data_IF_103893154028
#
_entry.id   IF_103893154028
#
_cell.length_a   1.000
_cell.length_b   1.000
_cell.length_c   1.000
_cell.angle_alpha   90.00
_cell.angle_beta   90.00
_cell.angle_gamma   90.00
#
_symmetry.space_group_name_H-M   'P 1'
#
loop_
_entity.id
_entity.type
_entity.pdbx_description
1 polymer ?
#
# COMPACT_ATOMS: atom_id res chain seq x y z
N UNK A 1 -49.42 4.27 3.15
CA UNK A 1 -48.61 5.57 2.88
C UNK A 1 -47.51 5.28 2.76
N UNK A 2 -46.62 5.96 1.68
CA UNK A 2 -45.04 5.49 1.53
C UNK A 2 -44.41 6.98 1.99
N UNK A 3 -43.70 6.83 2.86
CA UNK A 3 -43.20 7.97 3.40
C UNK A 3 -42.30 9.44 2.51
N UNK A 4 -42.40 10.57 2.32
CA UNK A 4 -42.21 11.41 1.39
C UNK A 4 -40.09 11.29 1.47
N UNK A 5 -39.95 11.98 0.36
CA UNK A 5 -38.64 11.86 0.08
C UNK A 5 -38.19 12.67 1.35
N UNK A 6 -36.94 12.03 1.75
CA UNK A 6 -35.54 12.90 2.86
C UNK A 6 -34.03 13.38 2.06
N UNK A 7 -34.56 13.33 0.59
CA UNK A 7 -33.44 13.43 -0.45
C UNK A 7 -32.35 14.76 -0.16
N UNK A 8 -31.82 15.17 0.28
CA UNK A 8 -31.60 16.86 0.47
C UNK A 8 -30.85 17.24 -0.47
N UNK A 9 -29.88 16.27 -1.15
CA UNK A 9 -29.12 16.44 -2.29
C UNK A 9 -30.02 16.32 -4.06
N UNK A 10 -30.12 16.90 -4.56
CA UNK A 10 -30.86 16.36 -5.79
C UNK A 10 -29.69 16.29 -6.77
N UNK A 11 -29.13 15.50 -6.93
CA UNK A 11 -27.77 15.42 -8.26
C UNK A 11 -28.51 13.47 -8.82
N UNK A 12 -28.71 13.78 -10.28
CA UNK A 12 -28.92 12.43 -10.42
C UNK A 12 -27.74 11.28 -11.12
N UNK A 13 -26.48 12.03 -11.39
CA UNK A 13 -25.51 11.83 -11.42
C UNK A 13 -24.53 11.09 -10.20
N UNK A 14 -25.30 11.28 -8.99
CA UNK A 14 -24.42 10.41 -7.84
C UNK A 14 -24.29 9.54 -7.83
N UNK A 15 -25.50 8.43 -7.78
CA UNK A 15 -25.68 7.07 -7.66
C UNK A 15 -25.27 6.08 -8.87
N UNK A 16 -25.17 6.90 -9.86
CA UNK A 16 -24.46 6.08 -11.11
C UNK A 16 -23.04 5.88 -11.46
N UNK A 17 -23.17 7.17 -10.47
CA UNK A 17 -21.19 7.62 -10.40
C UNK A 17 -20.60 6.79 -9.21
N UNK A 18 -21.45 6.69 -7.98
CA UNK A 18 -20.66 5.63 -7.17
C UNK A 18 -20.79 4.06 -7.75
N UNK A 19 -21.70 3.52 -8.14
CA UNK A 19 -21.68 2.56 -8.58
C UNK A 19 -20.60 1.91 -9.82
N UNK A 20 -20.50 2.91 -10.72
CA UNK A 20 -19.28 2.97 -11.63
C UNK A 20 -18.06 2.52 -11.04
N UNK A 21 -17.80 3.24 -10.04
CA UNK A 21 -16.69 3.19 -9.05
C UNK A 21 -16.11 2.15 -8.87
N UNK A 22 -17.08 1.62 -8.11
CA UNK A 22 -17.44 0.55 -7.77
C UNK A 22 -17.24 -0.86 -8.15
N UNK A 23 -17.84 -0.68 -9.27
CA UNK A 23 -17.88 -1.92 -9.99
C UNK A 23 -16.26 -1.88 -10.42
N UNK A 24 -15.81 -0.69 -11.06
CA UNK A 24 -14.64 -1.07 -11.44
C UNK A 24 -12.98 -0.85 -10.42
N UNK A 25 -13.76 -0.93 -9.11
CA UNK A 25 -13.02 -1.25 -8.06
C UNK A 25 -13.14 -2.81 -7.66
N UNK A 26 -14.39 -3.38 -7.87
CA UNK A 26 -15.06 -5.05 -7.39
C UNK A 26 -13.67 -5.63 -8.64
N UNK A 27 -13.95 -4.82 -9.97
CA UNK A 27 -13.61 -5.86 -11.23
C UNK A 27 -12.01 -6.17 -11.14
N UNK A 28 -11.43 -4.82 -10.53
CA UNK A 28 -9.53 -5.33 -9.90
C UNK A 28 -9.96 -6.12 -9.09
N UNK A 29 -10.59 -5.97 -7.98
CA UNK A 29 -10.30 -7.09 -6.82
C UNK A 29 -10.43 -8.66 -7.12
N UNK A 30 -11.49 -8.77 -8.00
CA UNK A 30 -11.70 -9.90 -8.05
C UNK A 30 -10.89 -10.45 -9.09
N UNK A 31 -9.96 -9.46 -10.28
CA UNK A 31 -9.14 -10.52 -11.62
C UNK A 31 -7.53 -10.65 -10.11
N UNK A 32 -7.44 -9.96 -9.44
CA UNK A 32 -6.55 -10.07 -8.12
C UNK A 32 -6.59 -11.53 -7.42
N UNK A 33 -7.50 -11.71 -7.16
CA UNK A 33 -8.27 -12.92 -6.25
C UNK A 33 -8.25 -14.06 -7.73
N UNK A 34 -8.42 -13.69 -8.74
CA UNK A 34 -7.91 -14.78 -9.57
C UNK A 34 -6.58 -15.16 -9.93
N UNK A 35 -6.01 -14.12 -10.35
CA UNK A 35 -4.56 -14.29 -10.36
C UNK A 35 -3.37 -15.04 -9.24
N UNK A 36 -3.83 -14.59 -7.96
CA UNK A 36 -3.38 -15.38 -6.72
C UNK A 36 -3.75 -16.54 -6.41
N UNK A 37 -5.51 -17.05 -7.07
CA UNK A 37 -5.94 -18.35 -6.92
C UNK A 37 -5.29 -19.24 -8.34
N UNK A 38 -4.56 -18.66 -8.74
CA UNK A 38 -4.08 -19.76 -10.17
C UNK A 38 -2.21 -19.59 -9.69
N UNK A 39 -2.04 -18.55 -8.83
CA UNK A 39 -0.39 -18.67 -9.02
C UNK A 39 -0.46 -19.69 -7.46
N UNK A 40 -0.96 -19.51 -6.25
CA UNK A 40 -0.72 -19.87 -4.74
C UNK A 40 -1.55 -21.28 -5.14
N UNK A 41 -3.00 -21.33 -5.41
CA UNK A 41 -4.02 -22.54 -5.12
C UNK A 41 -4.37 -22.66 -3.96
N UNK A 42 -5.47 -22.99 -3.80
CA UNK A 42 -6.67 -23.04 -2.22
C UNK A 42 -5.65 -23.39 -1.04
N UNK A 43 -5.43 -23.11 -0.34
CA UNK A 43 -4.82 -23.16 1.21
C UNK A 43 -3.05 -22.67 1.27
N UNK A 44 -3.02 -22.02 0.40
CA UNK A 44 -1.25 -21.16 0.56
C UNK A 44 -1.59 -19.71 0.45
N UNK A 45 -2.78 -18.79 0.90
CA UNK A 45 -3.27 -17.52 0.99
C UNK A 45 -2.44 -17.42 1.61
N UNK A 46 -1.91 -15.91 1.10
CA UNK A 46 -0.73 -15.16 2.20
C UNK A 46 -1.47 -13.88 2.73
N UNK A 47 -1.32 -13.18 3.37
CA UNK A 47 -1.99 -12.37 4.88
C UNK A 47 -2.18 -11.31 3.98
N UNK A 48 -2.30 -10.78 2.42
CA UNK A 48 -2.15 -9.86 1.17
C UNK A 48 -3.92 -9.99 1.30
N UNK A 49 -3.83 -11.23 0.91
CA UNK A 49 -5.28 -12.10 -0.02
C UNK A 49 -6.06 -11.65 0.78
N UNK A 50 -6.19 -12.04 2.19
CA UNK A 50 -7.15 -12.20 2.84
C UNK A 50 -7.55 -10.57 3.53
N UNK A 51 -6.39 -9.53 3.48
CA UNK A 51 -6.78 -8.09 3.55
C UNK A 51 -7.34 -7.69 2.42
N UNK A 52 -6.98 -8.09 1.29
CA UNK A 52 -7.57 -7.83 0.19
C UNK A 52 -9.01 -8.13 -0.16
N UNK A 53 -9.93 -9.08 0.48
CA UNK A 53 -10.75 -9.63 0.51
C UNK A 53 -11.80 -8.76 1.89
N UNK A 54 -10.69 -8.98 2.98
CA UNK A 54 -11.41 -7.68 3.67
C UNK A 54 -11.62 -6.53 3.20
N UNK A 55 -10.59 -5.79 3.15
CA UNK A 55 -10.59 -4.69 1.96
C UNK A 55 -11.94 -4.63 0.93
N UNK A 56 -12.03 -5.80 0.41
CA UNK A 56 -13.36 -5.57 -1.06
C UNK A 56 -14.67 -5.41 0.28
N UNK A 57 -15.17 -6.41 1.00
CA UNK A 57 -16.17 -6.05 1.84
C UNK A 57 -16.46 -5.11 2.66
N UNK A 58 -15.47 -4.25 3.22
CA UNK A 58 -15.57 -3.17 3.47
C UNK A 58 -15.70 -2.00 2.31
N UNK A 59 -14.98 -2.28 1.25
CA UNK A 59 -15.66 -1.20 0.22
C UNK A 59 -17.06 -1.21 -0.13
N UNK A 60 -17.85 -2.78 -0.40
CA UNK A 60 -19.04 -3.25 -0.53
C UNK A 60 -19.68 -2.20 0.46
N UNK A 61 -19.96 -2.65 2.00
CA UNK A 61 -20.17 -1.89 2.94
C UNK A 61 -20.31 -0.30 2.79
N UNK A 62 -19.43 0.29 2.66
CA UNK A 62 -19.41 1.89 1.69
C UNK A 62 -20.64 2.03 1.13
N UNK A 63 -20.12 1.56 0.08
CA UNK A 63 -20.47 2.07 -1.52
C UNK A 63 -22.80 1.92 -1.03
N UNK A 64 -23.10 0.28 -0.99
CA UNK A 64 -24.42 0.54 0.23
C UNK A 64 -24.18 1.44 1.25
N UNK A 65 -23.63 1.51 2.08
CA UNK A 65 -24.18 2.72 3.23
C UNK A 65 -24.21 4.53 2.10
N UNK A 66 -23.49 4.51 1.35
CA UNK A 66 -23.34 6.10 0.68
C UNK A 66 -24.29 6.06 -0.12
N UNK A 67 -25.07 5.23 -0.80
CA UNK A 67 -26.46 4.97 -1.11
C UNK A 67 -27.65 4.83 -0.50
N UNK A 68 -27.21 4.53 0.54
CA UNK A 68 -28.42 4.86 1.73
C UNK A 68 -28.59 6.91 2.86
N UNK A 69 -27.20 6.94 2.85
CA UNK A 69 -26.95 8.27 3.00
C UNK A 69 -27.76 9.34 1.92
N UNK A 70 -26.87 9.03 0.41
CA UNK A 70 -27.89 9.84 0.04
C UNK A 70 -29.24 10.28 -0.71
N UNK A 71 -29.90 9.18 -0.11
CA UNK A 71 -31.52 9.05 -0.22
C UNK A 71 -32.34 9.26 0.90
N UNK A 72 -31.52 9.00 2.26
CA UNK A 72 -32.12 9.28 3.58
C UNK A 72 -31.62 10.92 4.18
N UNK A 73 -30.53 11.03 3.52
CA UNK A 73 -29.95 12.72 4.08
C UNK A 73 -29.51 12.18 5.57
N UNK A 74 -28.52 12.86 6.27
CA UNK A 74 -28.22 12.83 7.35
C UNK A 74 -28.58 14.17 8.41
N UNK A 75 -27.69 14.14 9.54
CA UNK A 75 -28.16 14.68 10.80
C UNK A 75 -26.48 16.17 10.43
N UNK A 76 -26.17 16.08 9.52
CA UNK A 76 -25.41 17.28 8.67
C UNK A 76 -25.52 18.01 7.75
N UNK A 77 -26.52 17.39 7.33
CA UNK A 77 -27.95 17.97 6.05
C UNK A 77 -28.90 18.82 7.17
N UNK A 78 -29.44 18.18 8.29
CA UNK A 78 -30.72 19.01 8.62
C UNK A 78 -30.41 19.18 10.38
N UNK A 79 -29.01 20.02 10.48
CA UNK A 79 -28.18 20.74 11.53
C UNK A 79 -29.10 21.62 12.62
N UNK A 80 -29.69 22.99 11.90
CA UNK A 80 -30.85 23.63 12.19
C UNK A 80 -31.79 23.24 12.92
N UNK A 81 -32.44 23.38 14.25
CA UNK A 81 -34.06 23.39 14.81
C UNK A 81 -34.69 23.37 13.26
N UNK A 82 -34.53 24.79 12.71
CA UNK A 82 -35.90 24.98 11.99
C UNK A 82 -35.98 23.56 10.47
N UNK A 83 -34.49 23.46 10.65
CA UNK A 83 -34.75 22.15 9.39
C UNK A 83 -34.88 20.63 9.97
N UNK A 84 -35.26 20.63 11.18
CA UNK A 84 -35.65 19.39 11.87
C UNK A 84 -37.15 19.52 11.89
N UNK A 85 -37.57 20.48 12.41
CA UNK A 85 -39.11 21.23 12.71
C UNK A 85 -40.02 20.82 10.87
N UNK A 86 -39.66 20.85 10.00
CA UNK A 86 -40.08 20.53 8.72
C UNK A 86 -40.18 19.10 8.48
N UNK A 87 -40.15 18.32 9.04
CA UNK A 87 -39.39 16.76 9.47
C UNK A 87 -40.60 16.09 9.44
N UNK A 88 -41.66 15.16 8.67
CA UNK A 88 -42.77 14.52 9.62
C UNK A 88 -41.74 13.17 10.50
N UNK A 89 -42.61 13.06 11.41
CA UNK A 89 -42.14 11.25 12.28
C UNK A 89 -41.37 10.66 10.99
N UNK A 90 -41.72 10.05 10.08
CA UNK A 90 -41.74 8.65 9.80
C UNK A 90 -40.46 9.30 8.68
N UNK A 91 -39.95 10.48 8.42
CA UNK A 91 -38.82 11.58 7.63
C UNK A 91 -37.83 11.49 8.62
N UNK A 92 -38.28 11.66 9.84
CA UNK A 92 -37.07 11.72 11.01
C UNK A 92 -36.58 10.39 11.24
N UNK A 93 -37.14 9.18 11.27
CA UNK A 93 -36.47 7.68 11.00
C UNK A 93 -35.94 7.45 9.65
N UNK A 94 -35.57 8.17 8.79
CA UNK A 94 -35.38 8.09 7.75
C UNK A 94 -34.00 9.04 7.95
N UNK A 95 -33.66 10.37 8.27
CA UNK A 95 -32.58 11.25 8.40
C UNK A 95 -31.73 9.98 9.15
N UNK A 96 -32.44 10.16 10.90
CA UNK A 96 -31.71 9.13 11.50
C UNK A 96 -31.36 8.03 11.16
N UNK A 97 -31.83 6.83 9.87
CA UNK A 97 -31.30 5.78 9.38
C UNK A 97 -29.71 6.70 9.05
N UNK A 98 -30.43 6.88 8.03
CA UNK A 98 -29.17 7.47 7.09
C UNK A 98 -28.04 8.02 8.24
N UNK A 99 -27.98 8.81 8.93
CA UNK A 99 -26.67 9.41 9.90
C UNK A 99 -26.11 8.38 10.32
N UNK A 100 -26.78 7.30 10.76
CA UNK A 100 -26.43 5.89 10.92
C UNK A 100 -25.14 5.11 10.13
N UNK A 101 -25.94 5.53 8.61
CA UNK A 101 -24.95 4.48 7.87
C UNK A 101 -24.00 5.27 7.04
N UNK A 102 -24.09 6.60 7.42
CA UNK A 102 -23.05 7.94 7.54
C UNK A 102 -21.75 7.28 8.05
N UNK A 103 -21.95 7.13 9.27
CA UNK A 103 -21.31 6.56 10.86
C UNK A 103 -20.72 4.68 10.09
N UNK A 104 -21.30 4.35 9.79
CA UNK A 104 -20.83 3.10 9.04
C UNK A 104 -20.15 2.96 8.07
N UNK A 105 -20.15 3.93 7.41
CA UNK A 105 -19.26 4.32 6.02
C UNK A 105 -17.94 4.96 6.50
N UNK A 106 -17.71 5.60 7.12
CA UNK A 106 -16.88 6.12 7.69
C UNK A 106 -15.88 5.27 8.57
N UNK A 107 -16.52 4.34 8.90
CA UNK A 107 -16.00 2.69 9.63
C UNK A 107 -15.26 2.17 8.57
N UNK A 108 -16.03 1.50 7.49
CA UNK A 108 -15.66 0.85 6.61
C UNK A 108 -14.46 1.64 5.57
N UNK A 109 -14.72 3.17 5.64
CA UNK A 109 -13.52 4.12 4.58
C UNK A 109 -12.26 3.71 5.58
N UNK A 110 -11.99 4.00 6.84
CA UNK A 110 -10.94 4.29 7.47
C UNK A 110 -10.08 2.63 7.34
N UNK A 111 -11.62 1.51 7.89
CA UNK A 111 -10.87 -0.15 7.45
C UNK A 111 -9.90 0.48 5.94
N UNK A 112 -10.65 0.44 5.19
CA UNK A 112 -10.60 0.36 3.49
C UNK A 112 -9.07 0.79 3.33
N UNK A 113 -8.57 2.43 4.15
CA UNK A 113 -7.75 3.20 3.83
C UNK A 113 -6.28 2.85 4.13
N UNK A 114 -6.24 2.10 5.95
CA UNK A 114 -4.82 1.11 6.63
C UNK A 114 -5.16 -0.32 5.75
N UNK A 115 -5.94 -0.39 5.55
CA UNK A 115 -6.69 -1.98 4.73
C UNK A 115 -5.68 -2.14 4.02
N UNK A 116 -5.85 -0.83 2.88
CA UNK A 116 -4.74 -0.61 1.50
C UNK A 116 -3.10 -0.52 2.24
N UNK A 117 -2.85 -0.10 3.32
CA UNK A 117 -1.70 -0.11 3.97
C UNK A 117 -0.91 -0.97 4.09
N UNK A 118 -1.42 -1.85 4.65
CA UNK A 118 -1.24 -3.10 4.93
C UNK A 118 -1.35 -4.11 4.04
N UNK A 119 -1.38 -4.22 2.50
CA UNK A 119 -1.54 -4.80 1.84
C UNK A 119 -0.11 -3.91 1.31
N UNK A 120 0.23 -3.07 1.12
CA UNK A 120 1.55 -2.64 0.64
C UNK A 120 2.50 -2.70 1.44
N UNK A 121 2.81 -3.36 3.13
CA UNK A 121 3.90 -3.35 3.80
C UNK A 121 3.98 -4.97 3.59
N UNK A 122 2.40 -5.96 3.29
CA UNK A 122 3.43 -7.18 2.80
C UNK A 122 3.67 -7.33 1.70
N UNK A 123 3.52 -6.52 0.56
CA UNK A 123 4.06 -6.84 -0.51
C UNK A 123 5.86 -6.34 -0.51
N UNK A 124 5.60 -4.82 0.09
CA UNK A 124 7.03 -4.93 0.13
C UNK A 124 8.11 -5.83 1.05
N UNK A 125 7.38 -6.58 2.14
CA UNK A 125 7.60 -7.85 2.73
C UNK A 125 8.40 -9.18 1.65
N UNK A 126 7.32 -8.95 0.92
CA UNK A 126 7.48 -10.32 -0.14
C UNK A 126 8.41 -10.18 -1.21
N UNK A 127 8.84 -8.58 -1.68
CA UNK A 127 9.89 -8.27 -2.27
C UNK A 127 11.60 -8.51 -1.89
N UNK A 128 11.45 -8.59 -0.62
CA UNK A 128 12.59 -8.52 0.28
C UNK A 128 13.36 -7.32 0.34
N UNK A 129 12.37 -6.12 -0.03
CA UNK A 129 12.78 -4.85 0.12
C UNK A 129 12.98 -4.33 1.82
N UNK A 130 12.69 -5.22 2.72
CA UNK A 130 12.78 -5.18 4.11
C UNK A 130 14.45 -4.84 4.47
N UNK A 131 15.02 -6.04 4.14
CA UNK A 131 16.67 -6.54 5.09
C UNK A 131 17.65 -5.70 5.31
N UNK A 132 17.63 -4.80 4.83
CA UNK A 132 18.34 -3.72 4.99
C UNK A 132 18.09 -2.93 5.96
N UNK A 133 16.50 -2.72 6.22
CA UNK A 133 15.68 -1.49 6.93
C UNK A 133 14.76 -2.64 7.78
N UNK A 134 14.88 -3.37 8.30
CA UNK A 134 14.15 -4.30 9.22
C UNK A 134 13.55 -3.37 9.47
N UNK A 135 14.11 -2.32 10.76
CA UNK A 135 13.70 -1.75 11.86
C UNK A 135 12.42 -0.55 11.07
N UNK A 136 12.93 0.11 10.15
CA UNK A 136 12.15 1.20 9.77
C UNK A 136 10.82 0.51 9.07
N UNK A 137 10.46 -0.68 8.53
CA UNK A 137 9.99 -1.76 8.11
C UNK A 137 8.67 -1.53 9.36
N UNK A 138 9.52 -2.21 10.45
CA UNK A 138 8.56 -2.56 11.61
C UNK A 138 8.04 -1.31 12.29
N UNK A 139 8.47 -0.26 12.31
CA UNK A 139 8.29 0.89 13.09
C UNK A 139 7.21 1.18 11.90
N UNK A 140 7.23 1.25 10.39
CA UNK A 140 6.12 1.56 9.50
C UNK A 140 4.99 0.33 9.88
N UNK A 141 5.18 -0.79 10.11
CA UNK A 141 3.79 -1.96 10.29
C UNK A 141 3.00 -1.49 11.81
N UNK A 142 3.79 -1.42 12.71
CA UNK A 142 3.38 -0.66 14.13
C UNK A 142 2.68 0.24 14.22
N UNK A 143 3.46 1.46 13.04
CA UNK A 143 2.55 2.97 13.21
C UNK A 143 1.54 2.68 12.78
N UNK A 144 1.00 2.10 11.05
CA UNK A 144 -0.17 1.86 10.53
C UNK A 144 -0.69 0.77 11.78
N UNK A 145 -0.58 0.19 12.39
CA UNK A 145 -1.38 -0.73 13.12
C UNK A 145 -1.83 0.18 14.22
N UNK A 146 -1.40 1.04 15.14
CA UNK A 146 -1.42 2.30 15.91
C UNK A 146 -2.59 3.32 15.64
N UNK A 147 -1.99 3.99 14.58
CA UNK A 147 -2.63 4.46 13.48
C UNK A 147 -3.91 4.16 13.77
N UNK A 148 -4.00 2.94 13.25
CA UNK A 148 -5.71 2.56 12.82
C UNK A 148 -6.29 2.36 14.42
N UNK A 149 -6.10 1.77 14.90
CA UNK A 149 -6.31 1.58 16.72
C UNK A 149 -7.02 2.92 17.06
N UNK A 150 -5.80 3.61 16.80
CA UNK A 150 -6.28 5.67 17.01
C UNK A 150 -7.40 6.05 16.67
N UNK A 151 -7.70 5.85 15.16
CA UNK A 151 -8.71 6.12 14.42
C UNK A 151 -9.76 6.11 14.23
N UNK A 152 -9.94 4.35 15.30
CA UNK A 152 -11.08 3.75 15.30
C UNK A 152 -11.70 4.28 16.50
N UNK A 153 -10.88 3.94 17.81
CA UNK A 153 -10.93 5.01 19.07
C UNK A 153 -11.17 5.98 18.71
N UNK A 154 -10.95 7.08 18.24
CA UNK A 154 -11.41 8.53 17.35
C UNK A 154 -13.03 8.41 17.20
N UNK A 155 -13.16 7.43 16.47
CA UNK A 155 -14.34 7.40 15.50
C UNK A 155 -15.64 6.55 16.80
N UNK A 156 -15.06 6.01 17.54
CA UNK A 156 -15.65 5.47 18.93
C UNK A 156 -16.03 6.35 20.07
N UNK A 157 -15.04 7.55 20.20
CA UNK A 157 -14.82 8.32 21.54
C UNK A 157 -14.95 9.67 21.13
N UNK A 158 -15.07 10.39 20.24
CA UNK A 158 -14.96 11.37 19.47
C UNK A 158 -16.54 12.27 19.81
N UNK A 159 -17.63 11.29 20.50
CA UNK A 159 -18.74 11.45 20.45
C UNK A 159 -19.32 10.81 21.73
N UNK A 160 -19.43 11.85 22.87
CA UNK A 160 -20.50 11.08 23.93
C UNK A 160 -21.48 11.71 24.72
N UNK A 161 -22.31 11.37 24.79
CA UNK A 161 -23.14 9.99 24.81
C UNK A 161 -23.10 9.72 23.63
N UNK A 162 -22.91 8.04 23.22
CA UNK A 162 -22.80 7.98 21.91
C UNK A 162 -23.70 7.87 20.65
N UNK A 163 -25.14 8.16 21.85
CA UNK A 163 -25.91 7.79 20.42
C UNK A 163 -26.84 9.54 19.94
N UNK A 164 -25.51 10.07 20.58
CA UNK A 164 -25.60 11.83 19.49
C UNK A 164 -25.00 11.36 18.18
N UNK A 165 -23.74 10.88 17.73
CA UNK A 165 -23.83 10.54 16.58
C UNK A 165 -24.85 10.52 15.23
N UNK A 166 -25.73 10.12 15.80
CA UNK A 166 -27.10 10.03 14.82
C UNK A 166 -28.44 10.65 15.60
N UNK A 167 -27.98 11.67 16.49
CA UNK A 167 -28.84 12.05 16.90
C UNK A 167 -29.29 13.09 15.78
N UNK A 168 -31.24 13.31 15.29
CA UNK A 168 -31.32 14.44 15.00
C UNK A 168 -32.32 15.58 15.54
N UNK A 169 -33.01 15.14 16.37
CA UNK A 169 -34.20 15.19 17.10
C UNK A 169 -33.91 15.84 18.88
N UNK A 170 -33.92 16.39 19.31
CA UNK A 170 -33.22 17.02 19.48
C UNK A 170 -31.64 17.77 18.42
N UNK A 171 -31.38 19.01 17.60
CA UNK A 171 -29.94 18.94 17.12
C UNK A 171 -29.31 18.73 17.74
N UNK A 172 -28.14 18.04 17.44
CA UNK A 172 -27.20 17.49 17.95
C UNK A 172 -26.14 18.47 18.58
N UNK A 173 -25.54 18.79 19.46
CA UNK A 173 -24.58 19.25 19.95
C UNK A 173 -23.37 19.67 19.04
N UNK A 174 -22.96 20.95 19.01
CA UNK A 174 -21.58 21.11 17.60
C UNK A 174 -21.00 20.45 17.64
N UNK A 175 -20.43 19.31 18.67
CA UNK A 175 -19.19 18.84 18.97
C UNK A 175 -19.08 17.76 18.40
N UNK A 176 -20.62 16.91 18.86
CA UNK A 176 -21.41 15.59 18.06
C UNK A 176 -21.55 16.10 16.16
N UNK A 177 -22.22 16.98 16.18
CA UNK A 177 -22.79 17.14 14.65
C UNK A 177 -21.60 17.39 13.83
N UNK A 178 -20.51 18.20 14.34
CA UNK A 178 -19.69 18.60 13.08
C UNK A 178 -18.05 18.21 13.00
N UNK A 179 -18.04 16.47 11.75
CA UNK A 179 -16.92 15.60 12.18
C UNK A 179 -16.02 16.08 11.27
N UNK A 180 -15.65 17.62 11.17
CA UNK A 180 -14.26 17.85 11.20
C UNK A 180 -13.38 17.10 11.97
N UNK A 181 -13.20 16.89 13.22
CA UNK A 181 -12.24 16.36 14.16
C UNK A 181 -11.85 15.02 13.20
N UNK A 182 -12.83 14.58 13.15
CA UNK A 182 -12.32 12.80 12.33
C UNK A 182 -11.58 13.22 11.11
N UNK A 183 -11.89 13.68 10.32
CA UNK A 183 -11.04 14.63 8.61
C UNK A 183 -10.19 15.08 9.36
N UNK A 184 -9.82 15.45 10.61
CA UNK A 184 -8.13 15.95 10.86
C UNK A 184 -7.49 14.74 11.36
N UNK A 185 -8.03 14.30 12.35
CA UNK A 185 -7.43 13.21 12.88
C UNK A 185 -6.79 12.12 11.62
N UNK A 186 -7.92 11.52 10.76
CA UNK A 186 -7.63 10.62 9.67
C UNK A 186 -6.68 11.43 9.04
N UNK A 187 -6.55 12.72 8.64
CA UNK A 187 -5.60 13.06 7.73
C UNK A 187 -4.20 12.97 8.06
N UNK A 188 -3.82 13.28 9.56
CA UNK A 188 -3.12 13.37 10.16
C UNK A 188 -2.32 12.68 9.98
N UNK A 189 -2.75 11.28 10.65
CA UNK A 189 -2.39 9.62 10.56
C UNK A 189 -2.57 9.45 9.07
N UNK A 190 -3.02 9.38 8.59
CA UNK A 190 -2.97 9.24 6.82
C UNK A 190 -1.56 9.23 6.46
N UNK A 191 -1.54 10.74 6.19
CA UNK A 191 -0.26 11.60 5.92
C UNK A 191 1.18 10.81 6.17
N UNK A 192 1.18 11.03 7.45
CA UNK A 192 2.06 10.41 8.52
C UNK A 192 2.52 8.96 7.97
N UNK A 193 1.67 8.10 8.13
CA UNK A 193 1.78 7.01 7.42
C UNK A 193 2.63 6.19 6.24
N UNK A 194 1.69 7.49 5.50
CA UNK A 194 2.20 6.92 3.97
C UNK A 194 3.52 7.47 3.57
N UNK A 195 3.80 8.74 4.27
CA UNK A 195 5.20 8.81 4.33
C UNK A 195 6.82 8.08 5.08
N UNK A 196 6.12 7.28 6.26
CA UNK A 196 7.08 6.67 6.40
C UNK A 196 6.71 5.26 5.71
N UNK A 197 5.80 4.57 4.93
CA UNK A 197 6.10 3.56 4.04
C UNK A 197 6.64 3.85 2.89
N UNK A 198 6.61 5.21 2.54
CA UNK A 198 7.08 5.62 0.88
C UNK A 198 8.77 5.90 1.24
N UNK A 199 9.12 6.12 2.64
CA UNK A 199 10.22 6.39 3.45
C UNK A 199 11.25 4.53 2.82
N UNK A 200 10.16 3.50 2.98
CA UNK A 200 11.21 2.00 2.85
C UNK A 200 11.60 1.89 1.47
N UNK A 201 11.14 2.26 -0.06
CA UNK A 201 12.09 1.98 -0.90
C UNK A 201 12.61 2.77 -1.55
N UNK A 202 12.33 4.19 -1.39
CA UNK A 202 13.25 5.23 -1.55
C UNK A 202 14.53 4.90 -1.49
N UNK A 203 15.46 5.04 -0.56
CA UNK A 203 16.98 5.05 -0.85
C UNK A 203 17.26 3.53 -1.95
N UNK A 204 16.53 2.12 -1.57
CA UNK A 204 16.95 1.51 -2.53
C UNK A 204 16.75 1.67 -4.29
N UNK A 205 15.42 2.77 -4.84
CA UNK A 205 15.61 2.85 -6.02
C UNK A 205 16.66 3.98 -6.38
N UNK A 206 17.39 4.16 -5.39
CA UNK A 206 19.14 5.11 -6.07
C UNK A 206 20.17 4.06 -5.71
N UNK A 207 20.22 2.99 -5.15
CA UNK A 207 21.34 2.32 -4.97
C UNK A 207 21.23 1.06 -5.93
N UNK A 208 20.42 0.58 -6.41
CA UNK A 208 20.47 -0.87 -7.09
C UNK A 208 20.54 -0.99 -8.51
N UNK A 209 21.09 -1.70 -9.29
CA UNK A 209 20.48 -2.16 -10.45
C UNK A 209 19.12 -2.98 -10.56
N UNK A 210 18.61 -2.69 -9.96
CA UNK A 210 17.17 -3.59 -9.74
C UNK A 210 16.30 -3.93 -10.87
N UNK A 211 16.08 -5.31 -11.35
CA UNK A 211 15.61 -5.63 -12.79
C UNK A 211 13.97 -4.63 -13.14
N UNK A 212 14.30 -3.96 -14.76
CA UNK A 212 12.94 -3.26 -15.18
C UNK A 212 11.72 -3.97 -14.55
N UNK A 213 11.18 -4.24 -14.59
CA UNK A 213 9.86 -5.06 -13.96
C UNK A 213 9.77 -4.31 -12.52
N UNK A 214 10.57 -4.91 -11.79
CA UNK A 214 10.77 -4.79 -10.47
C UNK A 214 10.80 -3.37 -9.91
N UNK A 215 11.57 -2.10 -10.75
CA UNK A 215 12.00 -0.78 -10.84
C UNK A 215 10.50 -0.53 -11.16
N UNK A 216 9.57 -0.97 -12.39
CA UNK A 216 8.53 -0.17 -12.64
C UNK A 216 6.96 -0.07 -11.39
N UNK A 217 7.33 -1.97 -11.16
CA UNK A 217 6.31 -2.21 -10.18
C UNK A 217 6.30 -1.09 -8.65
N UNK A 218 8.04 -1.24 -8.43
CA UNK A 218 8.28 0.13 -7.29
C UNK A 218 8.05 1.27 -7.37
N UNK A 219 8.05 2.14 -8.43
CA UNK A 219 7.44 3.21 -8.97
C UNK A 219 6.00 3.26 -9.34
N UNK A 220 5.30 2.63 -9.86
CA UNK A 220 4.02 2.97 -9.35
C UNK A 220 3.59 2.55 -7.88
N UNK A 221 3.66 1.50 -7.17
CA UNK A 221 3.92 1.47 -5.90
C UNK A 221 4.06 3.08 -4.78
N UNK A 222 4.89 3.56 -5.39
CA UNK A 222 5.62 5.05 -4.60
C UNK A 222 4.64 5.95 -5.29
N UNK A 223 4.39 5.95 -6.76
CA UNK A 223 3.31 6.95 -7.39
C UNK A 223 1.73 7.08 -6.63
N UNK A 224 1.37 5.64 -5.83
CA UNK A 224 0.52 5.36 -5.72
C UNK A 224 0.11 6.14 -4.51
N UNK A 225 1.10 6.02 -3.58
CA UNK A 225 1.43 6.81 -2.37
C UNK A 225 1.07 8.22 -2.46
N UNK A 226 1.94 8.85 -3.35
CA UNK A 226 1.91 10.70 -3.72
C UNK A 226 0.46 10.87 -4.05
N UNK A 227 0.09 9.70 -4.98
CA UNK A 227 -1.72 10.14 -5.73
C UNK A 227 -2.46 10.52 -4.20
N UNK A 228 -2.73 9.04 -3.35
CA UNK A 228 -3.28 8.94 -2.27
C UNK A 228 -2.81 10.10 -1.09
N UNK A 229 -2.09 10.15 -0.85
CA UNK A 229 -1.69 11.71 -0.44
C UNK A 229 -2.13 12.75 -0.63
N UNK A 230 -1.94 13.42 -2.14
CA UNK A 230 -2.28 14.37 -2.14
C UNK A 230 -3.88 14.33 -2.25
N UNK A 231 -4.90 13.25 -2.57
CA UNK A 231 -6.22 12.71 -2.62
C UNK A 231 -6.44 13.00 -0.94
N UNK A 232 -5.77 12.75 -0.15
CA UNK A 232 -6.27 13.34 1.05
C UNK A 232 -5.85 14.74 1.61
N UNK A 233 -5.44 15.25 0.83
CA UNK A 233 -4.82 17.00 1.35
C UNK A 233 -5.81 17.74 0.09
N UNK A 234 -6.21 17.29 -0.74
CA UNK A 234 -7.52 17.62 -1.63
C UNK A 234 -8.73 17.71 -0.61
N UNK A 235 -9.24 16.65 0.03
CA UNK A 235 -10.10 16.48 0.62
C UNK A 235 -10.04 17.33 1.80
N UNK A 236 -9.18 17.76 2.50
CA UNK A 236 -8.76 18.47 3.55
C UNK A 236 -9.05 19.90 2.78
N UNK A 237 -8.84 20.14 1.84
CA UNK A 237 -9.29 21.51 1.15
C UNK A 237 -10.81 21.87 1.31
N UNK A 238 -11.31 20.32 0.56
CA UNK A 238 -12.57 21.10 0.15
C UNK A 238 -13.67 21.06 1.50
N UNK A 239 -13.37 20.41 2.41
CA UNK A 239 -13.78 20.58 4.24
C UNK A 239 -13.83 21.80 4.82
N UNK A 240 -12.40 22.21 4.45
CA UNK A 240 -12.67 23.62 4.35
C UNK A 240 -12.94 24.81 3.90
N UNK A 241 -13.39 24.59 2.77
CA UNK A 241 -14.29 25.53 1.96
C UNK A 241 -16.11 25.59 2.27
N UNK A 242 -16.46 24.40 2.76
CA UNK A 242 -17.64 24.27 3.07
C UNK A 242 -18.61 23.53 2.04
N UNK A 243 -17.80 22.49 1.62
CA UNK A 243 -18.26 21.54 0.52
C UNK A 243 -19.42 20.61 0.81
N UNK A 244 -20.27 20.27 -0.09
CA UNK A 244 -21.54 19.50 0.69
C UNK A 244 -21.03 18.13 0.65
N UNK A 245 -22.10 17.39 2.00
CA UNK A 245 -21.77 16.44 2.25
C UNK A 245 -21.52 14.93 0.86
N UNK A 246 -22.66 15.12 0.13
CA UNK A 246 -22.75 14.91 -1.07
C UNK A 246 -21.04 14.36 -1.92
N UNK A 247 -20.43 15.80 -2.20
CA UNK A 247 -19.02 16.01 -3.18
C UNK A 247 -18.08 15.21 -2.05
N UNK A 248 -18.18 15.02 -0.86
CA UNK A 248 -17.21 15.03 -0.09
C UNK A 248 -17.09 12.84 -0.61
N UNK A 249 -18.19 12.78 0.15
CA UNK A 249 -18.40 11.04 -0.36
C UNK A 249 -18.16 11.05 -2.01
N UNK A 250 -17.98 11.61 -2.87
CA UNK A 250 -17.62 11.28 -4.01
C UNK A 250 -16.59 10.82 -4.02
N UNK A 251 -15.78 12.05 -4.06
CA UNK A 251 -14.28 12.14 -3.70
C UNK A 251 -13.86 10.91 -2.73
N UNK A 252 -14.32 10.92 -1.88
CA UNK A 252 -14.16 9.58 -0.99
C UNK A 252 -13.96 8.33 -1.37
N UNK A 253 -14.87 8.35 -2.41
CA UNK A 253 -15.34 7.13 -3.05
C UNK A 253 -14.14 7.08 -4.34
N UNK A 254 -13.84 7.82 -5.05
CA UNK A 254 -12.58 7.98 -5.99
C UNK A 254 -11.24 8.02 -5.69
N UNK A 255 -11.06 8.25 -4.01
CA UNK A 255 -10.02 7.64 -3.40
C UNK A 255 -9.94 6.11 -3.17
N UNK A 256 -10.58 5.60 -2.46
CA UNK A 256 -10.69 4.80 -2.47
C UNK A 256 -10.53 3.37 -3.14
N UNK A 257 -11.34 3.85 -4.49
CA UNK A 257 -11.18 2.70 -5.83
C UNK A 257 -9.93 3.12 -6.25
N UNK A 258 -9.35 4.46 -6.57
CA UNK A 258 -7.99 4.79 -6.66
C UNK A 258 -6.69 3.80 -6.01
N UNK A 259 -6.80 3.65 -4.76
CA UNK A 259 -5.96 3.11 -4.06
C UNK A 259 -6.16 1.51 -4.14
N UNK A 260 -7.38 0.86 -4.27
CA UNK A 260 -7.87 -0.47 -4.59
C UNK A 260 -6.86 -0.77 -5.71
N UNK A 261 -7.15 0.14 -6.69
CA UNK A 261 -6.86 -0.28 -8.85
C UNK A 261 -4.65 -0.33 -8.42
N UNK A 262 -4.18 0.77 -7.46
CA UNK A 262 -2.64 1.09 -7.70
C UNK A 262 -2.35 -0.19 -6.51
N UNK A 263 -2.81 -0.40 -5.52
CA UNK A 263 -1.76 -1.67 -4.97
C UNK A 263 -2.40 -2.86 -5.43
N UNK A 264 -2.99 -3.24 -5.93
CA UNK A 264 -3.66 -4.37 -6.80
C UNK A 264 -2.57 -4.47 -7.88
N UNK A 265 -2.23 -3.44 -8.87
CA UNK A 265 -1.15 -3.25 -10.32
C UNK A 265 -0.17 -4.31 -9.79
N UNK A 266 0.54 -4.24 -8.75
CA UNK A 266 2.18 -4.61 -8.66
C UNK A 266 1.94 -6.29 -9.22
N UNK A 267 0.60 -6.86 -8.67
CA UNK A 267 0.34 -8.34 -8.60
C UNK A 267 0.53 -9.28 -10.03
N UNK A 268 -1.05 -7.99 -10.30
CA UNK A 268 -1.88 -8.32 -11.84
C UNK A 268 -0.98 -7.71 -12.88
N UNK A 269 0.42 -6.74 -12.63
CA UNK A 269 1.38 -6.97 -13.65
C UNK A 269 2.41 -8.01 -14.34
N UNK A 270 2.47 -8.67 -12.87
CA UNK A 270 3.43 -10.37 -12.70
C UNK A 270 2.16 -11.08 -14.26
N UNK A 271 1.53 -10.71 -14.44
CA UNK A 271 0.83 -11.79 -14.93
C UNK A 271 0.28 -11.10 -16.30
N UNK A 272 0.43 -9.81 -16.39
CA UNK A 272 0.38 -9.11 -17.69
C UNK A 272 1.07 -8.66 -18.48
N UNK A 273 2.80 -9.34 -17.73
CA UNK A 273 3.86 -8.94 -18.75
C UNK A 273 3.89 -9.90 -19.38
N UNK A 274 3.94 -10.90 -19.65
CA UNK A 274 3.71 -12.13 -20.62
C UNK A 274 3.52 -12.00 -21.79
N UNK A 275 1.86 -11.82 -21.52
CA UNK A 275 0.71 -11.30 -22.91
C UNK A 275 1.46 -10.30 -23.79
N UNK A 276 2.06 -9.21 -22.89
CA UNK A 276 2.72 -7.60 -23.77
C UNK A 276 3.93 -8.28 -24.59
N UNK A 277 4.76 -8.99 -23.93
CA UNK A 277 5.95 -9.44 -24.46
C UNK A 277 5.75 -10.57 -25.54
N UNK A 278 5.10 -11.72 -24.83
CA UNK A 278 4.59 -12.72 -26.20
C UNK A 278 4.68 -12.13 -27.67
N UNK A 279 3.48 -11.18 -27.98
CA UNK A 279 3.90 -10.76 -29.05
C UNK A 279 4.58 -9.86 -29.89
N UNK A 280 5.51 -9.74 -29.12
CA UNK A 280 7.09 -8.82 -29.69
C UNK A 280 7.95 -9.74 -29.93
N UNK A 281 8.09 -11.09 -29.66
CA UNK A 281 8.71 -12.19 -29.85
C UNK A 281 8.23 -13.67 -30.83
N UNK A 282 7.96 -13.34 -32.15
CA UNK A 282 7.72 -14.23 -33.16
C UNK A 282 9.26 -13.84 -34.04
N UNK A 283 10.17 -13.33 -33.91
CA UNK A 283 11.06 -14.35 -35.05
C UNK A 283 11.57 -15.81 -34.76
N UNK A 284 11.29 -16.51 -35.69
CA UNK A 284 11.91 -18.07 -35.41
C UNK A 284 13.64 -18.22 -34.77
N UNK A 285 13.29 -18.43 -34.01
CA UNK A 285 14.71 -19.22 -33.68
C UNK A 285 15.50 -20.30 -35.01
N UNK A 286 16.54 -19.77 -35.19
CA UNK A 286 17.32 -20.69 -36.16
C UNK A 286 17.92 -22.08 -35.15
N UNK A 287 17.79 -23.14 -35.27
CA UNK A 287 17.84 -24.37 -34.76
C UNK A 287 19.25 -23.93 -34.42
N UNK A 288 19.29 -25.03 -33.22
CA UNK A 288 20.48 -25.44 -32.81
C UNK A 288 20.50 -26.78 -32.46
N UNK A 289 20.76 -27.41 -33.50
CA UNK A 289 21.02 -29.31 -33.27
C UNK A 289 21.42 -29.99 -31.95
N UNK A 290 20.71 -30.86 -31.70
CA UNK A 290 21.06 -31.35 -29.96
C UNK A 290 22.45 -32.20 -29.98
N UNK A 291 23.81 -31.93 -29.58
CA UNK A 291 24.72 -32.64 -29.30
C UNK A 291 24.81 -33.11 -28.59
N UNK A 292 25.14 -34.79 -28.46
CA UNK A 292 24.39 -36.11 -27.96
C UNK A 292 24.98 -35.56 -25.95
N UNK A 293 23.51 -36.48 -25.30
CA UNK A 293 23.64 -36.38 -23.46
C UNK A 293 25.08 -37.34 -23.52
N UNK A 294 25.93 -36.87 -22.44
CA UNK A 294 26.99 -37.55 -21.61
C UNK A 294 26.38 -37.51 -20.50
N UNK A 295 26.31 -38.37 -20.08
CA UNK A 295 25.14 -39.15 -18.53
C UNK A 295 26.56 -38.66 -17.69
N UNK A 296 25.79 -38.19 -16.24
CA UNK A 296 26.19 -37.61 -15.24
C UNK A 296 25.39 -37.80 -14.03
N UNK A 297 25.93 -38.47 -12.94
CA UNK A 297 24.60 -39.31 -11.67
C UNK A 297 24.69 -37.95 -10.86
N UNK A 298 23.45 -38.05 -10.87
CA UNK A 298 22.61 -37.05 -9.66
C UNK A 298 23.11 -37.31 -8.38
N UNK A 299 24.08 -36.26 -7.55
CA UNK A 299 24.39 -36.21 -6.47
C UNK A 299 23.73 -35.44 -5.61
N UNK A 300 23.14 -35.77 -4.22
CA UNK A 300 21.97 -35.10 -2.77
C UNK A 300 22.71 -33.70 -2.76
N UNK A 301 21.40 -32.96 -2.90
CA UNK A 301 21.52 -31.46 -1.89
C UNK A 301 21.97 -31.52 -0.22
N UNK A 302 22.82 -31.09 0.29
CA UNK A 302 22.49 -30.03 1.62
C UNK A 302 21.67 -29.21 1.77
N UNK A 303 20.91 -28.88 2.77
CA UNK A 303 20.13 -28.16 3.20
C UNK A 303 20.98 -26.36 4.02
N UNK A 304 19.76 -25.15 3.48
CA UNK A 304 20.80 -24.13 4.38
C UNK A 304 21.72 -23.42 4.57
N UNK A 305 21.77 -22.15 4.59
CA UNK A 305 22.73 -21.20 5.49
C UNK A 305 23.71 -20.46 4.56
N UNK A 306 23.80 -18.97 5.44
CA UNK A 306 24.49 -18.20 4.88
C UNK A 306 24.93 -17.44 4.11
N UNK A 307 24.40 -16.27 3.95
CA UNK A 307 25.51 -15.04 3.51
C UNK A 307 26.49 -14.38 4.35
N UNK A 308 27.54 -14.38 3.79
CA UNK A 308 28.98 -13.86 4.97
C UNK A 308 29.97 -13.99 4.36
N UNK A 309 30.75 -12.84 3.61
CA UNK A 309 32.12 -12.75 3.83
C UNK A 309 32.81 -13.41 2.89
N UNK A 310 33.60 -12.55 1.72
CA UNK A 310 34.85 -13.58 1.26
C UNK A 310 36.43 -12.61 2.04
N UNK A 311 37.16 -13.21 1.76
CA UNK A 311 38.17 -13.67 2.43
C UNK A 311 39.43 -13.02 3.01
N UNK A 312 39.63 -13.43 4.34
CA UNK A 312 41.37 -12.86 4.74
C UNK A 312 42.25 -14.34 5.30
N UNK A 313 43.12 -14.53 4.75
CA UNK A 313 44.57 -14.89 5.11
C UNK A 313 44.82 -16.38 5.74
N UNK A 314 45.68 -16.39 5.18
CA UNK A 314 46.81 -17.61 5.88
C UNK A 314 46.00 -18.92 6.05
N UNK A 315 46.76 -20.23 5.30
CA UNK A 315 47.22 -21.19 5.58
C UNK A 315 47.89 -22.08 4.16
N UNK A 316 49.01 -22.40 3.96
CA UNK A 316 49.73 -22.94 3.19
C UNK A 316 49.84 -24.54 3.74
N UNK A 317 49.70 -25.51 3.49
CA UNK A 317 49.95 -26.49 3.70
C UNK A 317 51.46 -27.25 3.18
N UNK A 318 52.68 -27.52 3.92
CA UNK A 318 53.84 -28.06 3.43
C UNK A 318 53.51 -29.42 2.91
N UNK A 319 54.14 -29.61 1.62
CA UNK A 319 54.32 -30.95 1.20
C UNK A 319 55.85 -31.65 1.73
N UNK A 320 55.83 -33.09 1.84
CA UNK A 320 56.97 -33.33 2.30
C UNK A 320 58.41 -33.76 1.12
N UNK A 321 59.01 -33.78 1.92
CA UNK A 321 60.63 -34.30 0.76
C UNK A 321 60.53 -35.52 -0.12
N UNK A 322 60.72 -35.34 -1.66
CA UNK A 322 61.43 -36.11 -1.87
C UNK A 322 62.87 -35.56 -3.48
N UNK A 323 63.28 -36.75 -3.07
CA UNK A 323 64.79 -36.52 -3.43
C UNK A 323 64.77 -36.51 -5.15
N UNK A 324 65.91 -35.88 -5.72
CA UNK A 324 66.99 -36.30 -6.65
C UNK A 324 66.33 -35.80 -7.97
N UNK A 325 66.47 -35.54 -9.09
CA UNK A 325 67.78 -34.57 -10.02
C UNK A 325 67.81 -33.52 -10.84
N UNK A 326 69.19 -33.42 -10.75
CA UNK A 326 69.78 -32.13 -11.26
C UNK A 326 68.96 -31.49 -12.67
N UNK A 327 69.18 -30.41 -12.91
CA UNK A 327 69.46 -29.67 -14.32
C UNK A 327 70.05 -28.31 -14.10
N UNK A 328 71.00 -28.18 -14.51
CA UNK A 328 71.68 -26.24 -14.38
C UNK A 328 71.05 -25.79 -15.30
N UNK A 329 70.36 -24.17 -15.50
CA UNK A 329 70.88 -23.16 -16.01
C UNK A 329 70.60 -22.13 -15.29
N UNK A 330 71.95 -21.05 -15.05
CA UNK A 330 71.53 -19.53 -14.30
C UNK A 330 71.08 -19.14 -15.60
N UNK A 331 70.89 -17.92 -15.32
CA UNK A 331 70.99 -16.32 -16.02
C UNK A 331 70.78 -15.41 -14.79
N UNK A 332 71.95 -14.66 -14.86
CA UNK A 332 72.17 -13.01 -14.48
C UNK A 332 71.12 -12.49 -14.79
N UNK A 333 70.84 -11.18 -14.11
CA UNK A 333 71.28 -10.30 -13.05
C UNK A 333 69.96 -9.21 -12.42
N UNK A 334 70.22 -8.75 -11.75
CA UNK A 334 69.58 -7.26 -10.86
C UNK A 334 69.71 -5.91 -11.49
N UNK A 335 68.26 -5.36 -11.37
CA UNK A 335 68.45 -3.69 -10.99
C UNK A 335 67.10 -3.24 -10.92
N UNK A 336 66.53 -2.69 -10.04
CA UNK A 336 67.53 -1.31 -8.93
C UNK A 336 66.08 -0.73 -7.83
N UNK A 337 66.64 -0.43 -6.98
CA UNK A 337 66.23 0.30 -6.04
C UNK A 337 66.54 1.88 -6.60
N UNK A 338 66.57 2.83 -5.98
CA UNK A 338 65.17 3.44 -4.95
C UNK A 338 64.83 5.05 -5.34
N UNK A 339 63.54 5.83 -4.37
CA UNK A 339 64.04 7.24 -3.62
C UNK A 339 62.84 7.35 -3.53
N UNK A 340 62.68 7.61 -2.06
CA UNK A 340 62.52 8.31 -1.28
C UNK A 340 60.96 9.34 -1.04
N UNK A 341 60.30 8.88 0.03
CA UNK A 341 60.95 10.34 1.36
C UNK A 341 60.00 11.90 0.90
N UNK A 342 58.88 12.53 1.22
CA UNK A 342 58.70 12.56 2.72
C UNK A 342 57.11 12.92 3.29
N UNK A 343 56.49 12.38 4.47
CA UNK A 343 55.87 12.95 5.24
C UNK A 343 54.98 14.33 5.24
N UNK A 344 53.63 14.35 5.91
CA UNK A 344 53.24 15.10 7.24
C UNK A 344 53.55 16.37 6.93
N UNK A 345 52.09 16.71 7.05
CA UNK A 345 50.76 16.76 8.97
C UNK A 345 49.71 17.64 8.25
N UNK A 346 48.84 18.31 9.24
CA UNK A 346 47.25 18.16 9.23
C UNK A 346 46.68 19.12 9.57
N UNK A 347 45.28 19.28 9.36
CA UNK A 347 44.16 19.57 10.68
C UNK A 347 43.01 20.53 10.15
N UNK A 348 42.21 20.78 10.80
CA UNK A 348 41.44 21.70 11.06
C UNK A 348 40.53 22.52 9.86
N UNK A 349 39.33 23.02 10.02
CA UNK A 349 38.06 23.37 10.93
C UNK A 349 37.16 24.47 9.94
N UNK A 350 35.92 24.43 10.49
CA UNK A 350 35.03 25.53 10.53
C UNK A 350 34.92 25.83 9.18
N UNK A 351 33.24 25.15 8.41
CA UNK A 351 31.98 26.47 8.68
C UNK A 351 30.70 25.53 8.45
#
# INVERSE_FOLDING_TARGET
MTCPSTQYHNDSTYVPEMWTWFSIGTLVTILRLAVTFRQVGCGKWQGDDILALVVWMCFACKSIALTMVFKYGTNMDYYSAEAVAILGSCQLDQVVTGSKMELVAWYAYCSIIWGLKGMVLFILARFRLVCDRIWLFRTAAVMTGVSYAAMFLALCLGCLPYRENWQVDPPPPSTCSFRMHDVYVSAILNVTTDLLILAIPLPILWKIRVGLGKKIGLILLLCSGIFVMAAALIRFGFVQTGSTSSNLNKWCQRETTIGIIVVNMPILWTWIKPLFISRASMLPARGCHPLSVVNMPCQETPPLYKCGLLPSTSDAPKLPHGTGASLDRGVTTPAAKPHILSTVHPLDASE
#
